data_IF_594781175740
#
_entry.id   IF_594781175740
#
_cell.length_a   1.000
_cell.length_b   1.000
_cell.length_c   1.000
_cell.angle_alpha   90.00
_cell.angle_beta   90.00
_cell.angle_gamma   90.00
#
_symmetry.space_group_name_H-M   'P 1'
#
loop_
_entity.id
_entity.type
_entity.pdbx_description
1 polymer ?
#
# COMPACT_ATOMS: atom_id res chain seq x y z
N UNK A 1 -29.09 -7.19 -1.93
CA UNK A 1 -27.83 -8.50 -2.38
C UNK A 1 -27.93 -8.71 -3.65
N UNK A 2 -27.01 -8.56 -4.44
CA UNK A 2 -26.99 -8.97 -5.63
C UNK A 2 -26.85 -10.68 -5.68
N UNK A 3 -27.53 -11.33 -7.00
CA UNK A 3 -27.70 -12.36 -6.84
C UNK A 3 -26.19 -13.35 -7.09
N UNK A 4 -25.52 -12.63 -7.28
CA UNK A 4 -23.31 -13.24 -7.19
C UNK A 4 -23.59 -13.72 -5.90
N UNK A 5 -24.02 -13.11 -4.74
CA UNK A 5 -24.14 -13.40 -2.93
C UNK A 5 -24.67 -14.71 -2.81
N UNK A 6 -25.60 -15.41 -3.78
CA UNK A 6 -26.55 -17.12 -3.77
C UNK A 6 -25.38 -17.84 -4.36
N UNK A 7 -24.50 -18.06 -5.14
CA UNK A 7 -23.73 -18.43 -5.90
C UNK A 7 -22.21 -18.85 -4.95
N UNK A 8 -21.22 -18.33 -4.33
CA UNK A 8 -20.15 -18.04 -4.03
C UNK A 8 -20.10 -17.78 -2.74
N UNK A 9 -19.38 -18.49 -1.65
CA UNK A 9 -19.42 -18.61 -0.47
C UNK A 9 -18.12 -17.98 -0.41
N UNK A 10 -17.67 -17.75 0.94
CA UNK A 10 -16.33 -16.76 1.44
C UNK A 10 -14.84 -17.31 0.40
N UNK A 11 -14.53 -16.58 0.01
CA UNK A 11 -13.20 -16.61 -0.95
C UNK A 11 -12.17 -15.35 0.08
N UNK A 12 -11.00 -16.55 -0.15
CA UNK A 12 -10.17 -16.00 1.29
C UNK A 12 -8.88 -15.69 -0.12
N UNK A 13 -8.01 -14.74 0.50
CA UNK A 13 -6.66 -14.34 0.46
C UNK A 13 -5.58 -14.75 1.29
N UNK A 14 -5.24 -16.17 1.27
CA UNK A 14 -4.51 -15.92 2.55
C UNK A 14 -2.86 -15.37 2.93
N UNK A 15 -2.69 -14.18 1.74
CA UNK A 15 -1.39 -13.47 1.89
C UNK A 15 -2.47 -12.14 2.57
N UNK A 16 -3.18 -11.91 3.12
CA UNK A 16 -3.68 -10.98 3.99
C UNK A 16 -3.89 -11.33 5.51
N UNK A 17 -5.31 -12.15 5.90
CA UNK A 17 -5.50 -12.03 7.15
C UNK A 17 -5.06 -13.11 7.93
N UNK A 18 -4.14 -14.35 7.14
CA UNK A 18 -3.91 -15.32 7.09
C UNK A 18 -2.12 -15.91 7.07
N UNK A 19 -1.57 -14.50 6.90
CA UNK A 19 0.18 -14.49 6.83
C UNK A 19 0.79 -15.32 6.07
N UNK A 20 0.35 -15.30 4.83
CA UNK A 20 1.02 -16.04 3.86
C UNK A 20 1.92 -14.60 3.14
N UNK A 21 3.79 -14.56 2.86
CA UNK A 21 3.94 -13.90 2.70
C UNK A 21 3.76 -13.41 1.29
N UNK A 22 3.06 -11.83 0.65
CA UNK A 22 2.86 -12.00 -0.96
C UNK A 22 4.21 -11.57 -1.25
N UNK A 23 5.12 -11.09 -1.09
CA UNK A 23 6.63 -11.45 -1.84
C UNK A 23 7.06 -10.74 -3.07
N UNK A 24 5.96 -9.68 -2.95
CA UNK A 24 6.01 -8.77 -4.76
C UNK A 24 5.35 -9.82 -6.06
N UNK A 25 4.40 -10.25 -5.83
CA UNK A 25 3.64 -11.30 -6.38
C UNK A 25 4.04 -13.28 -6.34
N UNK A 26 4.56 -13.46 -4.42
CA UNK A 26 4.90 -14.49 -4.52
C UNK A 26 3.91 -16.04 -4.92
N UNK A 27 3.82 -17.12 -4.16
CA UNK A 27 2.88 -18.03 -4.87
C UNK A 27 1.64 -17.63 -4.24
N UNK A 28 0.36 -18.18 -4.87
CA UNK A 28 -0.92 -17.37 -4.55
C UNK A 28 -1.64 -19.12 -4.26
N UNK A 29 -2.46 -18.95 -3.03
CA UNK A 29 -3.24 -20.25 -2.84
C UNK A 29 -4.84 -19.25 -2.44
N UNK A 30 -5.86 -19.20 -2.39
CA UNK A 30 -7.01 -18.74 -2.19
C UNK A 30 -8.26 -19.51 -1.99
N UNK A 31 -8.55 -20.31 -1.47
CA UNK A 31 -9.84 -21.38 -0.96
C UNK A 31 -10.86 -20.36 -1.31
N UNK A 32 -12.14 -21.32 -2.31
CA UNK A 32 -12.48 -20.65 -2.44
C UNK A 32 -14.13 -21.64 -2.59
N UNK A 33 -14.78 -21.89 -1.76
CA UNK A 33 -16.33 -22.65 -0.97
C UNK A 33 -17.49 -21.67 -2.30
N UNK A 34 -18.17 -22.96 -2.44
CA UNK A 34 -18.95 -22.65 -3.77
C UNK A 34 -20.39 -23.24 -3.54
N UNK A 35 -21.16 -23.15 -4.06
CA UNK A 35 -22.32 -23.99 -3.31
C UNK A 35 -22.47 -25.11 -4.58
N UNK A 36 -23.04 -26.49 -4.61
CA UNK A 36 -23.45 -27.69 -4.75
C UNK A 36 -23.46 -27.45 -6.22
N UNK A 37 -24.16 -27.07 -6.95
CA UNK A 37 -24.99 -26.65 -8.75
C UNK A 37 -23.71 -26.00 -9.27
N UNK A 38 -22.57 -25.30 -8.37
CA UNK A 38 -21.68 -24.90 -8.97
C UNK A 38 -20.63 -25.95 -9.13
N UNK A 39 -20.44 -27.01 -8.73
CA UNK A 39 -19.97 -28.16 -8.50
C UNK A 39 -18.99 -28.42 -10.40
N UNK A 40 -20.09 -28.71 -11.10
CA UNK A 40 -19.83 -29.31 -12.28
C UNK A 40 -18.90 -28.83 -12.91
N UNK A 41 -19.08 -27.19 -12.54
CA UNK A 41 -18.31 -26.04 -13.40
C UNK A 41 -16.54 -25.87 -12.86
N UNK A 42 -15.72 -26.43 -11.25
CA UNK A 42 -15.43 -26.12 -10.75
C UNK A 42 -13.83 -26.94 -11.78
N UNK A 43 -12.90 -25.37 -11.85
CA UNK A 43 -11.62 -26.53 -12.75
C UNK A 43 -11.15 -27.57 -12.21
N UNK A 44 -10.54 -28.22 -12.92
CA UNK A 44 -10.07 -29.52 -12.80
C UNK A 44 -8.35 -29.78 -13.71
N UNK A 45 -7.81 -30.47 -13.37
CA UNK A 45 -6.31 -30.53 -13.50
C UNK A 45 -6.11 -32.21 -13.95
N UNK A 46 -5.40 -31.88 -15.22
CA UNK A 46 -4.91 -33.20 -15.94
C UNK A 46 -3.95 -34.18 -15.16
N UNK A 47 -3.32 -33.54 -14.29
CA UNK A 47 -2.19 -34.45 -13.88
C UNK A 47 -2.80 -35.36 -12.53
N UNK A 48 -4.05 -34.87 -11.50
CA UNK A 48 -4.52 -35.22 -10.50
C UNK A 48 -6.17 -35.22 -10.65
N UNK A 49 -6.34 -36.80 -10.94
CA UNK A 49 -8.22 -36.71 -10.98
C UNK A 49 -8.63 -36.50 -9.90
N UNK A 50 -8.11 -36.20 -9.03
CA UNK A 50 -9.27 -35.87 -7.64
C UNK A 50 -9.45 -34.10 -7.70
N UNK A 51 -9.16 -33.55 -8.48
CA UNK A 51 -8.85 -31.82 -8.55
C UNK A 51 -9.93 -31.62 -9.43
N UNK A 52 -11.03 -31.51 -8.34
CA UNK A 52 -12.27 -30.72 -9.33
C UNK A 52 -13.58 -32.49 -10.40
N UNK A 53 -14.32 -32.06 -10.76
CA UNK A 53 -15.15 -32.32 -11.50
C UNK A 53 -14.44 -33.30 -13.09
N UNK A 54 -14.91 -33.96 -13.30
CA UNK A 54 -14.46 -34.67 -15.07
C UNK A 54 -15.38 -33.64 -16.02
N UNK A 55 -16.14 -32.72 -15.43
CA UNK A 55 -17.06 -31.59 -16.58
C UNK A 55 -16.18 -30.38 -16.09
N UNK A 56 -15.32 -30.42 -15.74
CA UNK A 56 -14.52 -29.14 -15.29
C UNK A 56 -13.79 -28.26 -16.50
N UNK A 57 -13.81 -26.84 -16.36
CA UNK A 57 -13.16 -26.27 -17.80
C UNK A 57 -11.68 -26.69 -17.92
N UNK A 58 -11.35 -27.05 -17.24
CA UNK A 58 -9.38 -26.93 -17.53
C UNK A 58 -9.05 -26.54 -16.20
N UNK A 59 -7.50 -26.72 -16.30
CA UNK A 59 -6.56 -26.18 -14.90
C UNK A 59 -6.41 -24.50 -14.97
N UNK A 60 -6.48 -24.07 -13.84
CA UNK A 60 -6.64 -22.48 -13.64
C UNK A 60 -5.09 -21.90 -13.17
N UNK A 61 -4.16 -23.09 -12.70
CA UNK A 61 -2.83 -22.78 -12.69
C UNK A 61 -2.09 -24.00 -12.70
N UNK A 62 -0.79 -24.05 -12.68
CA UNK A 62 0.50 -24.98 -13.12
C UNK A 62 0.12 -25.82 -12.50
N UNK A 63 -0.59 -25.89 -11.16
CA UNK A 63 -0.29 -27.12 -9.99
C UNK A 63 -1.46 -27.59 -9.92
N UNK A 64 -2.35 -28.61 -9.06
CA UNK A 64 -3.74 -29.16 -9.24
C UNK A 64 -4.36 -28.24 -8.45
N UNK A 65 -3.58 -27.61 -7.00
CA UNK A 65 -4.07 -26.73 -5.74
C UNK A 65 -3.90 -25.65 -5.76
N UNK A 66 -2.72 -24.78 -6.79
CA UNK A 66 -2.24 -23.69 -6.83
C UNK A 66 -0.80 -24.17 -5.99
N UNK A 67 -0.38 -23.02 -5.18
CA UNK A 67 0.91 -23.19 -4.26
C UNK A 67 0.58 -23.88 -2.65
N UNK A 68 -0.14 -24.79 -2.71
CA UNK A 68 -0.49 -25.70 -1.98
C UNK A 68 0.70 -25.98 -0.72
N UNK A 69 1.71 -26.17 -1.20
CA UNK A 69 3.28 -26.29 0.10
C UNK A 69 3.82 -24.68 1.15
N UNK A 70 2.31 -23.52 0.76
CA UNK A 70 2.57 -22.77 1.46
C UNK A 70 0.89 -22.60 2.48
N UNK A 71 0.08 -23.38 2.78
CA UNK A 71 -0.65 -24.09 3.60
C UNK A 71 -0.15 -24.43 4.77
N UNK A 72 0.97 -24.88 5.32
CA UNK A 72 1.56 -24.78 6.97
C UNK A 72 1.74 -23.54 6.98
N UNK A 73 1.68 -21.82 6.41
CA UNK A 73 2.33 -21.00 7.34
C UNK A 73 1.19 -20.60 7.70
N UNK A 74 -0.23 -20.55 6.88
CA UNK A 74 -1.62 -20.16 7.58
C UNK A 74 -1.86 -21.46 8.72
N UNK A 75 -2.05 -22.67 8.33
CA UNK A 75 -1.91 -23.47 9.46
C UNK A 75 -1.47 -23.20 10.77
N UNK A 76 -0.12 -23.24 10.78
CA UNK A 76 0.56 -22.43 11.95
C UNK A 76 0.63 -21.15 12.90
N UNK A 77 0.27 -20.44 11.70
CA UNK A 77 -0.74 -18.75 12.23
C UNK A 77 -1.88 -18.87 12.84
N UNK A 78 -2.65 -20.00 12.37
CA UNK A 78 -3.85 -20.37 13.25
C UNK A 78 -3.83 -20.82 14.00
N UNK A 79 -2.65 -21.69 14.31
CA UNK A 79 -2.85 -22.69 15.27
C UNK A 79 -2.26 -21.59 16.60
N UNK A 80 -1.38 -21.15 16.08
CA UNK A 80 -0.33 -20.05 17.41
C UNK A 80 -1.36 -18.95 17.89
N UNK A 81 -2.03 -18.59 17.06
CA UNK A 81 -3.07 -17.38 17.45
C UNK A 81 -4.12 -18.11 18.63
N UNK A 82 -4.88 -19.20 17.61
CA UNK A 82 -6.41 -19.37 18.29
C UNK A 82 -7.43 -18.48 18.02
N UNK A 83 -8.75 -19.11 18.60
CA UNK A 83 -9.56 -18.59 18.20
C UNK A 83 -9.87 -16.47 18.84
N UNK A 84 -9.12 -16.91 19.81
CA UNK A 84 -8.93 -15.44 20.55
C UNK A 84 -7.82 -14.24 20.39
N UNK A 85 -7.01 -14.98 19.88
CA UNK A 85 -6.17 -14.29 19.12
C UNK A 85 -6.05 -13.55 17.58
N UNK A 86 -7.03 -14.63 17.11
CA UNK A 86 -7.38 -13.86 15.84
C UNK A 86 -8.22 -12.67 15.67
N UNK A 87 -9.45 -12.77 16.44
CA UNK A 87 -10.38 -12.21 17.14
C UNK A 87 -9.56 -10.92 17.79
N UNK A 88 -8.69 -10.96 18.20
CA UNK A 88 -7.95 -10.08 18.66
C UNK A 88 -7.30 -9.20 17.93
N UNK A 89 -6.59 -10.03 16.83
CA UNK A 89 -6.12 -9.03 16.05
C UNK A 89 -6.67 -8.52 15.06
N UNK A 90 -8.06 -8.95 14.80
CA UNK A 90 -8.98 -7.97 13.54
C UNK A 90 -9.74 -6.93 14.96
N UNK A 91 -9.61 -7.19 15.99
CA UNK A 91 -10.17 -5.86 17.04
C UNK A 91 -9.26 -4.65 16.80
N UNK A 92 -7.53 -5.45 17.14
CA UNK A 92 -6.74 -4.27 16.91
C UNK A 92 -6.89 -3.78 15.15
N UNK A 93 -6.52 -4.35 14.46
CA UNK A 93 -6.71 -3.62 13.14
C UNK A 93 -7.11 -2.41 12.70
N UNK A 94 -8.86 -3.11 13.22
CA UNK A 94 -10.31 -1.90 13.12
C UNK A 94 -10.01 -0.54 14.50
N UNK A 95 -9.16 -1.21 15.18
CA UNK A 95 -8.74 0.19 16.27
C UNK A 95 -7.70 1.16 15.77
N UNK A 96 -7.02 0.60 15.13
CA UNK A 96 -5.93 1.17 14.54
C UNK A 96 -6.19 2.19 13.27
N UNK A 97 -7.15 1.26 12.25
CA UNK A 97 -7.24 2.34 11.27
C UNK A 97 -8.56 3.27 11.70
N UNK A 98 -9.36 3.12 12.90
CA UNK A 98 -10.10 4.05 13.57
C UNK A 98 -9.08 5.24 13.96
N UNK A 99 -8.28 5.14 15.11
CA UNK A 99 -7.12 5.93 15.40
C UNK A 99 -6.78 6.62 14.32
N UNK A 100 -5.83 6.00 13.39
CA UNK A 100 -5.72 6.57 12.26
C UNK A 100 -6.41 7.99 11.54
N UNK A 101 -7.73 7.43 10.95
CA UNK A 101 -8.59 8.33 10.99
C UNK A 101 -9.67 9.09 11.22
N UNK A 102 -9.76 9.21 12.73
CA UNK A 102 -9.70 10.50 13.65
C UNK A 102 -8.44 11.40 13.96
N UNK A 103 -7.39 10.88 13.93
CA UNK A 103 -6.33 11.75 13.66
C UNK A 103 -5.80 12.52 12.81
N UNK A 104 -6.31 12.12 11.40
CA UNK A 104 -6.19 12.50 10.11
C UNK A 104 -7.06 13.57 9.35
N UNK A 105 -8.32 13.52 10.06
CA UNK A 105 -9.38 13.59 9.08
C UNK A 105 -9.90 14.95 9.13
N UNK A 106 -8.86 15.99 9.66
CA UNK A 106 -9.11 17.29 9.74
C UNK A 106 -8.02 17.84 8.66
N UNK A 107 -6.84 17.12 7.97
CA UNK A 107 -5.95 17.46 7.23
C UNK A 107 -6.48 16.71 6.30
N UNK A 108 -6.93 15.43 5.72
CA UNK A 108 -7.25 15.04 4.83
C UNK A 108 -8.71 14.24 4.97
N UNK A 109 -9.50 14.71 4.48
CA UNK A 109 -10.80 14.13 4.70
C UNK A 109 -11.21 12.77 4.68
N UNK A 110 -12.40 11.99 5.29
CA UNK A 110 -12.43 10.32 5.41
C UNK A 110 -13.39 10.12 4.34
N UNK A 111 -13.43 9.50 2.96
CA UNK A 111 -14.18 9.29 1.98
C UNK A 111 -14.99 8.74 2.56
N UNK A 112 -15.37 7.30 3.03
CA UNK A 112 -15.94 6.57 3.31
C UNK A 112 -16.18 5.78 4.88
N UNK A 113 -16.83 6.17 5.67
CA UNK A 113 -17.74 6.14 6.90
C UNK A 113 -18.84 5.21 7.25
N UNK A 114 -18.70 4.31 8.49
CA UNK A 114 -20.09 3.71 8.48
C UNK A 114 -21.33 4.70 9.26
N UNK A 115 -22.18 4.05 9.34
CA UNK A 115 -23.45 5.22 10.28
C UNK A 115 -22.68 5.97 11.57
N UNK A 116 -21.88 5.29 11.98
CA UNK A 116 -21.57 6.18 13.38
C UNK A 116 -20.32 7.22 12.65
N UNK A 117 -19.59 7.21 12.03
CA UNK A 117 -18.64 8.02 11.64
C UNK A 117 -16.91 6.96 11.74
N UNK A 118 -17.44 5.44 11.66
CA UNK A 118 -16.53 4.82 12.00
C UNK A 118 -15.84 4.16 10.89
N UNK A 119 -14.67 3.53 10.71
CA UNK A 119 -13.69 2.93 9.12
C UNK A 119 -13.90 1.14 10.13
N UNK A 120 -14.10 0.28 8.42
CA UNK A 120 -13.12 -1.05 9.23
C UNK A 120 -12.09 -0.83 9.48
N UNK A 121 -10.76 -1.98 8.88
CA UNK A 121 -9.63 -2.46 9.14
C UNK A 121 -8.90 -0.95 8.04
N UNK A 122 -9.44 -0.59 7.26
CA UNK A 122 -8.80 0.42 6.32
C UNK A 122 -9.41 1.73 6.64
N UNK A 123 -8.88 3.06 6.02
CA UNK A 123 -9.48 4.41 6.21
C UNK A 123 -9.03 4.88 4.50
N UNK A 124 -10.00 5.63 4.21
CA UNK A 124 -9.60 5.97 2.33
C UNK A 124 -9.37 7.50 2.87
N UNK A 125 -8.56 8.04 2.32
CA UNK A 125 -8.27 9.56 2.72
C UNK A 125 -8.09 10.36 1.17
N UNK A 126 -9.18 11.30 1.27
CA UNK A 126 -9.60 11.75 -0.32
C UNK A 126 -8.87 12.95 -0.29
N UNK A 127 -8.05 13.11 -1.15
CA UNK A 127 -7.24 14.28 -2.18
C UNK A 127 -7.61 15.14 -2.93
N UNK A 128 -8.63 14.87 -3.96
CA UNK A 128 -9.41 14.97 -4.42
C UNK A 128 -9.26 16.57 -4.57
N UNK A 129 -9.78 17.68 -3.50
CA UNK A 129 -10.28 18.98 -3.50
C UNK A 129 -8.58 19.24 -3.46
N UNK A 130 -7.99 18.64 -1.95
CA UNK A 130 -6.39 18.97 -2.04
C UNK A 130 -5.64 19.28 -3.63
N UNK A 131 -6.13 18.00 -4.59
CA UNK A 131 -5.41 18.29 -5.32
C UNK A 131 -5.97 19.26 -6.45
N UNK A 132 -7.43 19.90 -6.05
CA UNK A 132 -8.15 20.77 -7.35
C UNK A 132 -7.67 22.18 -7.20
N UNK A 133 -7.29 22.33 -5.33
CA UNK A 133 -6.90 24.06 -5.37
C UNK A 133 -5.18 23.93 -5.12
N UNK A 134 -4.65 23.07 -5.04
CA UNK A 134 -2.76 22.94 -5.09
C UNK A 134 -2.46 22.20 -6.04
N UNK A 135 -3.28 21.34 -6.63
CA UNK A 135 -2.19 20.87 -8.11
C UNK A 135 -1.05 19.60 -6.99
N UNK A 136 -1.36 19.62 -5.87
CA UNK A 136 -0.75 18.34 -5.12
C UNK A 136 -1.30 17.28 -5.36
N UNK A 137 -0.80 16.24 -6.27
CA UNK A 137 -1.17 14.81 -6.26
C UNK A 137 -1.16 14.04 -4.99
N UNK A 138 -1.90 12.97 -5.75
CA UNK A 138 -1.47 11.58 -4.68
C UNK A 138 -0.49 10.82 -4.58
N UNK A 139 -0.05 11.16 -5.75
CA UNK A 139 1.53 10.49 -6.13
C UNK A 139 2.72 11.41 -5.72
N UNK A 140 2.32 12.72 -5.04
CA UNK A 140 3.15 13.46 -4.66
C UNK A 140 3.20 12.77 -3.08
N UNK A 141 2.27 13.02 -2.49
CA UNK A 141 2.01 12.85 -1.10
C UNK A 141 2.92 11.11 -0.76
N UNK A 142 2.22 10.58 -1.96
CA UNK A 142 2.86 8.89 -1.54
C UNK A 142 4.85 9.14 -1.72
N UNK A 143 5.27 9.82 -2.74
CA UNK A 143 6.30 9.57 -2.92
C UNK A 143 7.08 10.27 -1.62
N UNK A 144 6.45 11.53 -1.58
CA UNK A 144 6.72 12.53 0.07
C UNK A 144 7.05 11.55 1.16
N UNK A 145 5.76 10.52 1.23
CA UNK A 145 5.91 9.67 2.60
C UNK A 145 7.49 8.62 2.20
N UNK A 146 7.97 8.24 0.65
CA UNK A 146 8.60 7.39 1.60
C UNK A 146 10.15 8.14 1.72
N UNK A 147 10.01 9.42 1.92
CA UNK A 147 11.12 10.29 2.29
C UNK A 147 10.92 10.03 4.00
N UNK A 148 10.02 10.11 3.96
CA UNK A 148 9.47 9.24 5.96
C UNK A 148 9.86 7.96 6.10
N UNK A 149 10.23 7.51 5.32
CA UNK A 149 10.48 6.15 4.88
C UNK A 149 9.65 4.77 5.24
N UNK A 150 8.06 5.47 4.71
CA UNK A 150 7.13 4.73 4.70
C UNK A 150 6.78 4.37 2.95
N UNK A 151 6.60 2.63 3.26
CA UNK A 151 6.04 2.75 2.03
C UNK A 151 4.85 2.82 1.59
N UNK A 152 4.07 3.89 0.26
CA UNK A 152 3.18 4.52 0.49
C UNK A 152 1.72 3.45 0.19
N UNK A 153 1.24 4.20 0.49
CA UNK A 153 -0.15 3.45 0.72
C UNK A 153 -1.15 3.68 -0.24
N UNK A 154 -1.72 2.35 -0.90
CA UNK A 154 -2.27 2.47 -2.05
C UNK A 154 -3.00 3.50 -2.83
N UNK A 155 -2.66 3.98 -3.93
CA UNK A 155 -2.98 5.10 -4.65
C UNK A 155 -4.14 4.52 -5.53
N UNK A 156 -5.27 5.89 -5.27
CA UNK A 156 -6.55 5.87 -6.72
C UNK A 156 -6.82 4.49 -6.25
N UNK A 157 -7.08 4.10 -5.37
CA UNK A 157 -8.22 2.75 -5.01
C UNK A 157 -8.98 3.06 -3.65
N UNK A 158 -9.92 2.79 -3.52
CA UNK A 158 -10.96 2.57 -4.87
C UNK A 158 -11.55 3.45 -5.44
N UNK A 159 -10.92 4.75 -5.28
CA UNK A 159 -11.55 6.25 -5.96
C UNK A 159 -9.85 6.84 -6.84
N UNK A 160 -10.35 7.11 -8.18
CA UNK A 160 -9.12 7.59 -8.58
C UNK A 160 -8.89 9.42 -7.35
N UNK A 161 -7.74 9.35 -7.03
CA UNK A 161 -7.58 10.78 -5.99
C UNK A 161 -7.33 10.29 -5.19
N UNK A 162 -7.23 8.76 -4.39
CA UNK A 162 -7.76 8.69 -3.22
C UNK A 162 -5.85 7.73 -2.20
N UNK A 163 -5.71 7.58 -1.31
CA UNK A 163 -5.00 7.06 -0.31
C UNK A 163 -5.80 5.74 0.44
N UNK A 164 -5.78 4.46 0.32
CA UNK A 164 -6.14 3.52 0.96
C UNK A 164 -5.19 3.28 1.84
N UNK A 165 -5.23 3.66 3.27
CA UNK A 165 -4.40 3.48 4.41
C UNK A 165 -4.86 2.25 5.62
N UNK A 166 -4.24 1.27 5.32
CA UNK A 166 -4.46 -0.07 5.99
C UNK A 166 -2.94 -0.44 7.19
N UNK A 167 -3.23 -0.15 8.24
CA UNK A 167 -2.07 -0.17 9.01
C UNK A 167 -2.22 -1.84 9.77
N UNK A 168 -3.14 -2.20 9.67
CA UNK A 168 -3.29 -3.70 10.20
C UNK A 168 -3.11 -4.22 11.67
N UNK A 169 -2.69 -5.17 11.96
CA UNK A 169 -2.85 -5.45 13.32
C UNK A 169 -1.33 -5.51 14.43
N UNK A 170 -0.57 -5.17 12.67
CA UNK A 170 0.82 -5.18 12.84
C UNK A 170 1.56 -4.59 13.33
N UNK A 171 1.17 -3.44 13.28
CA UNK A 171 1.78 -1.91 13.78
C UNK A 171 1.61 -1.54 14.91
N UNK A 172 2.63 -1.34 15.53
CA UNK A 172 2.67 -0.74 17.22
C UNK A 172 2.01 0.54 16.95
N UNK A 173 2.10 1.27 18.33
CA UNK A 173 1.56 2.58 18.41
C UNK A 173 2.33 3.27 18.05
N UNK A 174 3.66 3.32 18.30
CA UNK A 174 5.08 4.03 18.12
C UNK A 174 4.95 4.45 16.14
N UNK A 175 4.44 3.13 15.39
CA UNK A 175 4.65 3.35 13.97
C UNK A 175 3.41 4.42 13.62
N UNK A 176 2.54 3.78 14.24
CA UNK A 176 0.63 4.57 14.03
C UNK A 176 1.28 6.53 14.19
N UNK A 177 1.82 6.64 15.51
CA UNK A 177 2.16 8.39 15.53
C UNK A 177 2.76 8.26 14.54
N UNK A 178 4.23 8.21 14.60
CA UNK A 178 4.81 8.20 13.47
C UNK A 178 4.27 8.24 11.92
N UNK A 179 3.38 7.50 11.13
CA UNK A 179 3.04 7.82 10.29
C UNK A 179 2.32 9.28 10.34
N UNK A 180 1.02 8.97 11.43
CA UNK A 180 0.36 10.64 11.91
C UNK A 180 1.34 11.55 11.73
N UNK A 181 2.27 11.88 12.36
CA UNK A 181 2.65 12.92 11.75
C UNK A 181 3.77 13.26 10.82
N UNK A 182 4.09 12.07 10.16
CA UNK A 182 4.71 12.40 8.97
C UNK A 182 3.38 12.84 7.58
N UNK A 183 2.20 12.32 8.04
CA UNK A 183 1.13 13.04 7.20
C UNK A 183 0.45 14.50 7.72
N UNK A 184 0.64 15.06 9.03
CA UNK A 184 0.88 16.41 9.88
C UNK A 184 1.95 16.79 8.94
N UNK A 185 3.22 16.53 8.50
CA UNK A 185 3.82 17.23 7.93
C UNK A 185 3.48 17.48 6.31
N UNK A 186 3.52 16.71 5.89
CA UNK A 186 2.54 16.86 4.63
C UNK A 186 1.57 17.68 4.59
N UNK A 187 0.79 17.72 5.02
CA UNK A 187 -0.54 18.62 5.52
C UNK A 187 0.36 20.05 5.35
N UNK A 188 1.23 20.66 6.29
CA UNK A 188 2.33 21.57 6.42
C UNK A 188 2.58 22.41 4.50
N UNK A 189 3.36 20.81 4.33
CA UNK A 189 3.58 21.31 2.95
C UNK A 189 2.67 21.88 1.99
N UNK A 190 1.41 21.17 2.00
CA UNK A 190 0.69 21.29 1.27
C UNK A 190 0.04 22.61 1.50
N UNK A 191 -0.02 22.87 2.71
CA UNK A 191 -0.34 24.69 2.91
C UNK A 191 0.03 25.51 2.73
N UNK A 192 1.58 25.21 2.60
CA UNK A 192 2.90 26.35 2.15
C UNK A 192 2.37 26.53 0.41
N UNK A 193 2.26 25.58 -0.31
CA UNK A 193 1.36 25.61 -2.26
C UNK A 193 -0.18 25.93 -1.81
N UNK A 194 -0.97 25.60 -0.69
CA UNK A 194 -1.98 26.50 -1.20
C UNK A 194 -1.98 28.22 -0.49
N UNK A 195 -1.01 28.30 0.21
CA UNK A 195 -1.05 29.54 0.41
C UNK A 195 -0.02 30.74 -0.49
N UNK A 196 0.53 29.73 -1.64
CA UNK A 196 1.51 30.59 -2.04
C UNK A 196 2.74 31.04 -1.83
N UNK A 197 3.14 30.35 -0.67
CA UNK A 197 3.96 29.99 0.00
C UNK A 197 5.27 29.48 -1.02
N UNK A 198 4.98 28.52 -1.52
CA UNK A 198 6.32 27.44 -2.33
C UNK A 198 4.85 26.92 -4.20
N UNK A 199 5.33 27.11 -5.18
CA UNK A 199 5.10 26.98 -6.24
C UNK A 199 5.06 25.33 -5.88
N UNK A 200 3.81 24.92 -6.29
CA UNK A 200 3.75 23.22 -6.61
C UNK A 200 4.72 22.05 -7.41
N UNK A 201 5.15 22.85 -8.21
CA UNK A 201 6.35 22.49 -8.71
C UNK A 201 8.15 22.81 -8.82
N UNK A 202 8.01 23.61 -7.69
CA UNK A 202 9.20 24.35 -6.82
C UNK A 202 9.33 23.02 -5.51
N UNK A 203 7.86 22.58 -5.16
CA UNK A 203 7.90 21.94 -3.50
C UNK A 203 8.89 20.71 -3.32
N UNK A 204 9.22 20.02 -2.00
CA UNK A 204 9.84 19.47 -1.72
C UNK A 204 8.74 17.83 -2.38
N UNK A 205 7.54 18.15 -2.11
CA UNK A 205 6.53 16.99 -2.61
C UNK A 205 6.96 16.87 -4.25
N UNK A 206 6.75 17.57 -4.68
CA UNK A 206 7.23 17.28 -6.17
C UNK A 206 8.34 16.46 -6.78
N UNK A 207 9.24 17.05 -6.34
CA UNK A 207 10.57 17.04 -6.03
C UNK A 207 10.99 15.12 -5.01
N UNK A 208 10.01 15.02 -4.35
CA UNK A 208 9.84 13.17 -3.98
C UNK A 208 10.06 12.13 -4.60
N UNK A 209 10.50 10.92 -4.40
CA UNK A 209 11.33 11.05 -3.33
C UNK A 209 12.99 11.54 -2.99
N UNK A 210 13.50 11.56 -2.30
CA UNK A 210 14.87 12.41 -2.59
C UNK A 210 16.00 10.98 -2.25
N UNK A 211 16.55 10.93 -3.46
CA UNK A 211 17.84 9.97 -3.07
C UNK A 211 18.90 10.91 -2.56
N UNK A 212 19.82 9.28 -2.41
CA UNK A 212 21.23 9.90 -1.68
C UNK A 212 22.37 10.65 -2.71
N UNK A 213 21.82 9.92 -3.83
CA UNK A 213 22.31 10.68 -5.53
C UNK A 213 22.45 11.98 -5.36
N UNK A 214 21.09 12.17 -5.63
CA UNK A 214 20.49 13.48 -5.97
C UNK A 214 21.21 14.38 -4.80
N UNK A 215 21.31 14.20 -3.35
CA UNK A 215 21.53 15.21 -2.81
C UNK A 215 22.95 14.93 -2.37
N UNK A 216 23.85 14.15 -2.76
CA UNK A 216 25.70 14.45 -3.07
C UNK A 216 26.15 14.69 -4.52
N UNK A 217 25.17 15.19 -5.35
CA UNK A 217 25.95 16.56 -6.19
C UNK A 217 25.89 17.59 -5.62
N UNK A 218 27.51 18.08 -6.63
CA UNK A 218 28.36 19.38 -6.61
C UNK A 218 27.11 20.37 -6.31
N UNK A 219 26.01 20.84 -7.21
CA UNK A 219 24.95 21.39 -7.80
C UNK A 219 23.71 21.15 -6.99
N UNK A 220 22.75 22.53 -6.48
CA UNK A 220 22.06 22.23 -5.70
C UNK A 220 20.56 22.82 -6.66
N UNK A 221 20.07 22.52 -7.17
CA UNK A 221 18.97 22.75 -8.49
C UNK A 221 17.76 23.03 -7.81
N UNK A 222 17.20 22.74 -6.58
CA UNK A 222 16.03 22.93 -5.64
C UNK A 222 16.09 23.81 -5.42
N UNK A 223 15.07 24.77 -5.14
CA UNK A 223 14.34 25.92 -4.81
C UNK A 223 14.27 25.98 -3.03
N UNK A 224 14.65 24.57 -2.38
CA UNK A 224 14.44 24.60 -0.72
C UNK A 224 16.33 23.93 -0.89
N UNK A 225 16.22 23.78 0.65
CA UNK A 225 17.53 23.39 0.96
C UNK A 225 17.63 22.20 1.07
N UNK A 226 18.63 21.19 0.71
CA UNK A 226 19.25 20.09 1.05
C UNK A 226 18.69 19.40 2.44
N UNK A 227 18.43 20.29 3.62
CA UNK A 227 17.95 19.80 4.76
C UNK A 227 16.49 19.75 4.88
N UNK A 228 15.65 20.02 3.79
CA UNK A 228 14.42 19.71 4.14
C UNK A 228 14.42 18.19 3.33
N UNK A 229 14.85 18.02 1.96
CA UNK A 229 15.26 16.90 1.25
C UNK A 229 15.83 15.84 2.11
N UNK A 230 16.95 16.14 3.43
CA UNK A 230 17.70 14.74 4.28
C UNK A 230 16.66 14.94 5.93
N UNK A 231 16.21 15.95 5.82
CA UNK A 231 15.85 16.00 7.70
C UNK A 231 14.49 15.96 7.11
N UNK A 232 13.53 14.84 7.00
CA UNK A 232 12.21 15.57 6.73
C UNK A 232 11.54 15.36 7.49
N UNK A 233 12.06 15.61 9.04
CA UNK A 233 11.12 15.81 10.24
C UNK A 233 11.48 16.80 11.11
N UNK A 234 12.51 17.93 10.13
CA UNK A 234 11.80 19.41 10.36
C UNK A 234 12.70 19.75 11.23
N UNK A 235 14.21 19.66 11.59
CA UNK A 235 14.86 20.40 11.87
C UNK A 235 16.34 20.03 12.22
N UNK A 236 17.37 21.51 11.94
CA UNK A 236 18.26 20.79 11.62
C UNK A 236 18.81 20.04 12.99
N UNK A 237 19.82 18.89 13.37
CA UNK A 237 20.67 18.53 14.07
C UNK A 237 20.79 19.55 15.36
N UNK A 238 19.81 19.55 16.17
CA UNK A 238 20.01 20.83 18.12
C UNK A 238 19.13 21.22 17.97
N UNK A 239 17.61 21.31 17.62
CA UNK A 239 16.99 22.85 17.82
C UNK A 239 15.17 21.96 17.95
N UNK A 240 14.74 20.83 17.50
CA UNK A 240 13.85 20.06 18.08
C UNK A 240 14.13 18.73 18.76
N UNK A 241 12.84 18.38 19.29
CA UNK A 241 12.51 17.14 19.59
C UNK A 241 12.63 16.52 18.39
N UNK A 242 13.43 15.14 18.37
CA UNK A 242 13.08 13.93 17.29
C UNK A 242 11.79 13.32 17.72
N UNK A 243 10.58 13.21 16.46
CA UNK A 243 9.60 12.74 16.23
C UNK A 243 9.40 11.32 17.10
N UNK A 244 8.66 11.34 17.78
CA UNK A 244 8.19 10.05 18.33
C UNK A 244 8.67 8.51 17.86
N UNK A 245 9.87 7.45 17.68
CA UNK A 245 10.01 6.62 16.71
C UNK A 245 10.54 6.96 15.66
N UNK A 246 12.04 7.68 15.71
CA UNK A 246 12.70 8.49 14.63
C UNK A 246 13.40 6.81 14.24
N UNK A 247 13.38 6.74 13.36
CA UNK A 247 14.15 5.43 12.36
C UNK A 247 15.05 6.69 11.80
N UNK A 248 15.89 6.01 11.53
CA UNK A 248 16.98 6.88 10.50
C UNK A 248 16.31 7.16 9.10
N UNK A 249 16.89 8.53 8.07
CA UNK A 249 16.38 8.45 7.23
C UNK A 249 16.28 7.05 5.79
N UNK A 250 15.10 6.85 5.52
CA UNK A 250 15.40 5.87 4.62
C UNK A 250 15.47 6.28 3.27
N UNK A 251 16.53 5.83 2.48
CA UNK A 251 17.63 6.37 1.12
C UNK A 251 16.38 5.55 -0.27
N UNK A 252 15.73 6.19 -0.76
CA UNK A 252 14.97 5.56 -1.90
C UNK A 252 16.14 5.03 -2.62
N UNK A 253 16.24 3.83 -3.30
CA UNK A 253 17.03 3.81 -4.57
C UNK A 253 17.40 4.51 -5.54
N UNK A 254 15.71 5.08 -6.03
CA UNK A 254 15.34 5.72 -7.73
C UNK A 254 14.62 6.71 -7.03
N UNK A 255 14.91 8.12 -7.76
CA UNK A 255 13.71 9.22 -7.59
C UNK A 255 12.75 9.20 -8.61
N UNK A 256 11.70 10.12 -8.84
CA UNK A 256 10.80 9.94 -9.44
C UNK A 256 11.03 9.49 -10.91
N UNK A 257 9.85 8.52 -11.48
CA UNK A 257 9.98 8.05 -12.51
C UNK A 257 9.15 8.62 -13.37
N UNK A 258 8.81 8.60 -14.34
CA UNK A 258 7.85 9.00 -15.44
C UNK A 258 7.66 7.91 -16.35
N UNK A 259 6.21 7.43 -15.63
CA UNK A 259 5.86 6.01 -15.89
C UNK A 259 4.90 6.09 -17.53
N UNK A 260 4.60 7.29 -17.64
CA UNK A 260 3.84 7.52 -18.59
C UNK A 260 4.95 7.84 -19.95
N UNK A 261 5.99 8.33 -20.08
CA UNK A 261 6.99 8.29 -20.76
C UNK A 261 7.49 7.11 -21.18
N UNK A 262 8.12 6.03 -19.89
CA UNK A 262 8.70 5.01 -20.00
C UNK A 262 7.38 3.71 -20.96
N UNK A 263 6.26 3.55 -20.77
CA UNK A 263 5.39 3.20 -21.31
C UNK A 263 5.10 3.23 -22.47
N UNK A 264 5.39 4.42 -22.97
CA UNK A 264 5.13 4.92 -24.43
C UNK A 264 6.74 4.88 -24.79
N UNK A 265 7.54 4.60 -24.30
CA UNK A 265 9.05 4.62 -24.88
C UNK A 265 9.47 3.22 -24.87
N UNK A 266 9.11 2.17 -24.86
CA UNK A 266 9.63 0.82 -24.51
C UNK A 266 11.05 0.63 -25.31
N UNK A 267 11.89 0.18 -24.59
CA UNK A 267 13.10 -0.14 -25.15
C UNK A 267 13.07 -1.75 -24.79
N UNK A 268 13.06 -2.46 -26.08
CA UNK A 268 13.71 -3.96 -25.27
C UNK A 268 15.31 -3.70 -25.77
N UNK A 269 16.07 -4.16 -24.54
CA UNK A 269 17.05 -4.29 -24.37
C UNK A 269 18.10 -6.09 -24.74
N UNK A 270 16.82 -7.08 -24.43
CA UNK A 270 17.33 -8.35 -24.79
C UNK A 270 17.74 -8.53 -25.88
N UNK A 271 19.45 -9.14 -26.12
CA UNK A 271 19.72 -9.03 -26.92
C UNK A 271 19.50 -10.71 -27.60
N UNK A 272 19.03 -10.27 -28.91
CA UNK A 272 18.37 -11.59 -29.79
C UNK A 272 18.76 -13.23 -29.31
N UNK A 273 18.21 -14.13 -29.51
CA UNK A 273 18.33 -15.52 -29.20
C UNK A 273 19.98 -16.04 -29.38
N UNK A 274 20.31 -15.59 -30.68
CA UNK A 274 21.43 -15.86 -31.80
C UNK A 274 22.54 -15.40 -30.99
N UNK A 275 22.86 -14.56 -29.69
CA UNK A 275 23.65 -13.89 -29.11
C UNK A 275 24.51 -15.41 -28.05
N UNK A 276 23.27 -15.93 -27.87
CA UNK A 276 23.39 -17.00 -26.57
C UNK A 276 23.95 -18.68 -27.75
N UNK A 277 23.70 -18.75 -28.72
CA UNK A 277 24.00 -19.64 -29.57
C UNK A 277 25.79 -20.09 -29.68
#
# INVERSE_FOLDING_TARGET
>A
MTGVQTCALPIFNLHKTFSIPHGGGGPGVGPVIARSHLAPYLPNHPLDPTCGPATGPGPISAAPFGSASILPISWSYIAMMGGDGLTKATHVAILSANYLAKELKEDFPILYTGKNGLVAHECILDLRDITKETGVTVDDVAKRLMDFGFHAPTMSFPVAGTLMVEPTESEDLTELHRFIDAMKQIAIEIDEVRTGKVKVEESALRHAPHTSESLLISEWNRPYSREIAAYVHGAPIGEKKPLMGQKGKYWPTVGRIDGAHGDRNLICTCPPVEDFA
#
